data_IF_826832947599
#
_entry.id   IF_826832947599
#
_cell.length_a   1.000
_cell.length_b   1.000
_cell.length_c   1.000
_cell.angle_alpha   90.00
_cell.angle_beta   90.00
_cell.angle_gamma   90.00
#
_symmetry.space_group_name_H-M   'P 1'
#
loop_
_entity.id
_entity.type
_entity.pdbx_description
1 polymer ?
#
# COMPACT_ATOMS: atom_id res chain seq x y z
N UNK A 1 18.82 -24.84 -16.58
CA UNK A 1 20.45 -24.96 -16.53
C UNK A 1 20.64 -23.23 -15.62
N UNK A 2 21.54 -24.04 -14.96
CA UNK A 2 22.26 -23.85 -13.65
C UNK A 2 22.15 -21.91 -12.95
N UNK A 3 21.59 -21.62 -12.03
CA UNK A 3 21.66 -20.16 -11.26
C UNK A 3 22.76 -20.95 -10.36
N UNK A 4 24.11 -19.76 -10.55
CA UNK A 4 25.13 -20.30 -9.49
C UNK A 4 25.05 -18.52 -9.14
N UNK A 5 24.34 -18.48 -8.08
CA UNK A 5 24.08 -17.10 -7.25
C UNK A 5 25.72 -17.31 -6.09
N UNK A 6 26.66 -16.85 -6.51
CA UNK A 6 27.52 -15.78 -6.32
C UNK A 6 27.28 -14.88 -4.71
N UNK A 7 27.67 -15.01 -3.29
CA UNK A 7 27.32 -14.68 -2.29
C UNK A 7 28.57 -13.79 -2.33
N UNK A 8 28.46 -12.40 -2.32
CA UNK A 8 29.34 -11.81 -2.59
C UNK A 8 29.37 -11.44 -0.33
N UNK A 9 30.19 -11.96 0.02
CA UNK A 9 30.18 -12.01 1.81
C UNK A 9 32.30 -10.92 1.41
N UNK A 10 31.49 -9.88 2.44
CA UNK A 10 33.00 -8.98 1.78
C UNK A 10 34.14 -9.58 2.96
N UNK A 11 35.41 -10.00 2.92
CA UNK A 11 36.11 -10.51 3.08
C UNK A 11 36.44 -9.58 4.43
N UNK A 12 36.90 -10.25 5.71
CA UNK A 12 37.39 -9.67 6.83
C UNK A 12 38.75 -8.96 6.73
N UNK A 13 39.11 -7.86 6.36
CA UNK A 13 40.56 -7.43 6.22
C UNK A 13 41.49 -7.97 7.34
N UNK A 14 42.60 -8.79 6.70
CA UNK A 14 43.65 -9.10 7.72
C UNK A 14 44.72 -8.08 7.91
N UNK A 15 44.52 -7.01 8.90
CA UNK A 15 45.14 -6.43 9.07
C UNK A 15 45.00 -5.84 10.86
N UNK A 16 45.46 -6.65 11.30
CA UNK A 16 46.35 -6.25 12.93
C UNK A 16 47.40 -7.31 13.71
N UNK A 17 48.90 -7.37 13.12
CA UNK A 17 49.64 -8.19 13.36
C UNK A 17 49.67 -7.22 14.71
N UNK A 18 49.57 -7.62 16.23
CA UNK A 18 49.77 -7.17 16.99
C UNK A 18 51.53 -8.32 17.07
N UNK A 19 52.50 -7.53 17.04
CA UNK A 19 53.64 -7.47 17.26
C UNK A 19 53.78 -8.05 18.66
N UNK A 20 54.01 -9.24 19.42
CA UNK A 20 54.36 -9.75 20.64
C UNK A 20 55.82 -9.43 20.33
N UNK A 21 55.69 -8.79 20.92
CA UNK A 21 57.64 -8.59 21.34
C UNK A 21 57.40 -9.78 22.27
N UNK A 22 58.31 -10.97 21.94
CA UNK A 22 58.66 -12.10 22.59
C UNK A 22 60.29 -11.44 22.98
N UNK A 23 59.77 -10.65 24.55
CA UNK A 23 60.61 -10.75 25.83
C UNK A 23 60.27 -11.97 26.57
N UNK A 24 61.95 -12.78 26.41
CA UNK A 24 62.51 -14.24 26.87
C UNK A 24 62.49 -13.50 28.12
N UNK A 25 61.16 -13.65 28.99
CA UNK A 25 61.53 -13.84 30.63
C UNK A 25 62.27 -15.00 30.81
N UNK A 26 63.57 -15.44 30.73
CA UNK A 26 64.11 -16.10 31.14
C UNK A 26 64.27 -16.36 32.42
N UNK A 27 64.13 -17.37 33.82
CA UNK A 27 64.42 -17.07 34.98
C UNK A 27 63.62 -16.56 36.06
N UNK A 28 62.50 -17.29 36.37
CA UNK A 28 61.98 -17.15 37.91
C UNK A 28 61.75 -18.89 37.91
N UNK A 29 62.09 -19.51 37.97
CA UNK A 29 61.67 -20.89 38.40
C UNK A 29 61.73 -21.07 39.44
N UNK A 30 60.50 -20.01 40.90
CA UNK A 30 60.96 -20.44 42.00
C UNK A 30 59.19 -21.82 42.38
N UNK A 31 60.53 -22.52 42.96
CA UNK A 31 60.04 -24.15 42.85
C UNK A 31 59.20 -23.98 44.39
N UNK A 32 58.09 -23.41 44.47
CA UNK A 32 57.26 -23.39 45.72
C UNK A 32 56.36 -24.58 45.62
N UNK A 33 56.90 -25.78 45.92
CA UNK A 33 56.55 -26.79 46.85
C UNK A 33 55.27 -26.65 47.23
N UNK A 34 53.92 -26.25 46.63
CA UNK A 34 52.76 -26.08 47.05
C UNK A 34 51.55 -26.89 46.96
N UNK A 35 52.08 -28.06 46.24
CA UNK A 35 51.57 -29.38 45.64
C UNK A 35 50.33 -29.52 46.74
N UNK A 36 49.77 -29.13 48.01
CA UNK A 36 48.90 -29.14 48.94
C UNK A 36 47.74 -28.62 48.78
N UNK A 37 47.60 -27.70 48.06
CA UNK A 37 46.80 -26.77 47.53
C UNK A 37 45.96 -26.59 46.53
N UNK A 38 46.16 -27.71 45.58
CA UNK A 38 45.46 -28.06 44.49
C UNK A 38 44.16 -28.93 44.55
N UNK A 39 43.93 -29.24 45.92
CA UNK A 39 43.05 -30.46 46.03
C UNK A 39 41.92 -29.06 46.36
N UNK A 40 42.17 -28.22 47.09
CA UNK A 40 41.83 -26.96 47.69
C UNK A 40 40.48 -26.00 46.89
N UNK A 41 41.70 -25.95 45.80
CA UNK A 41 41.24 -25.30 44.27
C UNK A 41 40.53 -25.65 43.25
N UNK A 42 41.06 -27.01 43.36
CA UNK A 42 39.44 -27.57 42.34
C UNK A 42 38.43 -27.95 43.18
N UNK A 43 38.08 -28.15 44.64
CA UNK A 43 37.12 -27.64 45.72
C UNK A 43 35.90 -26.29 45.36
N UNK A 44 36.98 -25.04 45.24
CA UNK A 44 36.64 -24.00 45.10
C UNK A 44 36.02 -23.46 43.53
N UNK A 45 36.65 -24.53 42.91
CA UNK A 45 35.87 -23.83 41.27
C UNK A 45 35.14 -24.58 41.10
N UNK A 46 35.05 -25.63 41.41
CA UNK A 46 33.41 -26.92 41.08
C UNK A 46 32.17 -26.05 42.00
N UNK A 47 32.79 -25.27 42.70
CA UNK A 47 31.61 -24.66 43.42
C UNK A 47 31.37 -23.68 43.03
N UNK A 48 31.92 -22.87 42.25
CA UNK A 48 32.04 -21.64 41.89
C UNK A 48 30.76 -21.57 39.96
N UNK A 49 31.63 -22.92 39.72
CA UNK A 49 30.58 -23.28 38.69
C UNK A 49 29.19 -23.51 38.87
N UNK A 50 28.91 -24.57 39.75
CA UNK A 50 27.56 -24.63 40.35
C UNK A 50 26.71 -23.41 40.82
N UNK A 51 27.41 -22.05 41.26
CA UNK A 51 27.16 -21.07 41.98
C UNK A 51 26.28 -20.48 40.64
N UNK A 52 27.50 -20.34 39.20
CA UNK A 52 27.05 -19.66 38.55
C UNK A 52 26.02 -20.19 37.45
N UNK A 53 26.22 -21.48 37.46
CA UNK A 53 24.77 -22.19 36.91
C UNK A 53 23.76 -22.13 37.33
N UNK A 54 23.66 -22.04 38.85
CA UNK A 54 22.46 -21.57 39.44
C UNK A 54 21.98 -20.31 39.11
N UNK A 55 23.22 -19.09 38.94
CA UNK A 55 22.64 -17.88 38.81
C UNK A 55 22.12 -17.35 37.49
N UNK A 56 22.53 -18.21 36.42
CA UNK A 56 21.82 -18.45 34.94
C UNK A 56 20.52 -18.97 35.23
N UNK A 57 20.10 -19.78 35.79
CA UNK A 57 18.94 -20.30 35.36
C UNK A 57 17.84 -19.42 36.52
N UNK A 58 18.31 -18.58 37.37
CA UNK A 58 17.37 -17.53 38.04
C UNK A 58 17.58 -16.67 37.24
N UNK A 59 18.63 -15.95 36.09
CA UNK A 59 18.25 -15.14 35.34
C UNK A 59 17.14 -15.49 34.03
N UNK A 60 17.54 -16.52 33.63
CA UNK A 60 16.51 -17.32 32.46
C UNK A 60 14.84 -17.21 33.13
N UNK A 61 15.07 -17.58 34.40
CA UNK A 61 13.39 -17.59 34.96
C UNK A 61 13.08 -16.10 35.03
N UNK A 62 13.69 -15.35 35.70
CA UNK A 62 13.38 -13.98 35.59
C UNK A 62 12.96 -13.56 33.89
N UNK A 63 13.64 -13.81 32.70
CA UNK A 63 13.56 -13.32 31.65
C UNK A 63 12.24 -14.11 30.99
N UNK A 64 11.88 -15.30 31.36
CA UNK A 64 10.48 -15.93 31.03
C UNK A 64 9.51 -15.19 31.77
N UNK A 65 9.67 -15.10 33.06
CA UNK A 65 9.23 -14.24 33.76
C UNK A 65 8.49 -12.82 33.10
N UNK A 66 9.32 -12.06 33.21
CA UNK A 66 9.50 -10.45 32.44
C UNK A 66 8.69 -10.54 31.16
N UNK A 67 8.95 -11.77 29.70
CA UNK A 67 8.75 -12.40 29.00
C UNK A 67 7.23 -12.19 28.64
N UNK A 68 6.50 -13.16 29.73
CA UNK A 68 5.26 -13.76 30.20
C UNK A 68 4.24 -12.30 30.85
N UNK A 69 4.81 -11.45 31.67
CA UNK A 69 3.98 -9.91 31.62
C UNK A 69 4.17 -8.80 30.94
N UNK A 70 5.05 -8.84 30.18
CA UNK A 70 5.13 -8.02 29.01
C UNK A 70 4.11 -8.53 27.74
N UNK A 71 4.09 -10.01 27.59
CA UNK A 71 2.74 -10.60 26.69
C UNK A 71 1.17 -9.98 27.48
N UNK A 72 1.13 -10.03 28.43
CA UNK A 72 0.14 -9.73 29.27
C UNK A 72 -0.46 -8.27 28.89
N UNK A 73 0.77 -7.41 29.15
CA UNK A 73 1.02 -6.03 29.26
C UNK A 73 0.12 -5.23 27.64
N UNK A 74 1.23 -6.57 26.67
CA UNK A 74 0.14 -5.75 25.18
C UNK A 74 -0.86 -6.53 24.54
N UNK A 75 -1.51 -7.52 25.69
CA UNK A 75 -2.82 -8.20 25.23
C UNK A 75 -3.69 -7.23 26.02
N UNK A 76 -3.84 -6.95 27.06
CA UNK A 76 -4.92 -5.61 27.49
C UNK A 76 -4.77 -4.51 27.10
N UNK A 77 -3.55 -3.77 26.45
CA UNK A 77 -3.60 -2.98 25.53
C UNK A 77 -4.46 -2.57 24.41
N UNK A 78 -4.39 -3.89 23.94
CA UNK A 78 -4.83 -4.06 22.74
C UNK A 78 -5.76 -4.55 22.56
N UNK A 79 -6.71 -5.18 23.48
CA UNK A 79 -8.24 -5.12 24.42
C UNK A 79 -8.78 -3.70 24.29
N UNK A 80 -8.03 -2.61 25.07
CA UNK A 80 -8.17 -1.20 24.83
C UNK A 80 -8.26 -0.74 23.71
N UNK A 81 -7.73 -0.84 23.00
CA UNK A 81 -7.66 -0.05 21.79
C UNK A 81 -8.56 -0.66 20.88
N UNK A 82 -9.14 -2.05 20.65
CA UNK A 82 -10.48 -2.95 20.40
C UNK A 82 -11.81 -2.18 20.73
N UNK A 83 -11.70 -2.11 22.13
CA UNK A 83 -12.88 -1.27 22.89
C UNK A 83 -12.68 0.35 22.18
N UNK A 84 -11.96 1.09 22.36
CA UNK A 84 -12.02 2.40 21.75
C UNK A 84 -12.54 2.29 20.34
N UNK A 85 -12.03 1.18 19.21
CA UNK A 85 -12.29 1.37 17.97
C UNK A 85 -13.91 1.28 17.92
N UNK A 86 -14.62 -0.21 18.58
CA UNK A 86 -15.60 -0.13 18.66
C UNK A 86 -16.65 0.60 19.26
N UNK A 87 -16.21 1.62 19.88
CA UNK A 87 -16.85 3.09 20.60
C UNK A 87 -16.92 4.17 19.34
N UNK A 88 -16.11 4.25 18.62
CA UNK A 88 -15.89 5.26 17.80
C UNK A 88 -16.71 4.67 16.48
N UNK A 89 -17.18 3.65 16.17
CA UNK A 89 -17.79 2.77 15.06
C UNK A 89 -19.25 2.96 15.18
N UNK A 90 -19.33 2.71 16.95
CA UNK A 90 -20.62 2.70 17.16
C UNK A 90 -21.28 4.53 17.38
N UNK A 91 -20.60 5.17 17.59
CA UNK A 91 -20.73 6.64 17.68
C UNK A 91 -20.81 6.83 16.16
N UNK A 92 -20.19 6.70 15.44
CA UNK A 92 -20.76 7.11 14.23
C UNK A 92 -21.99 5.91 13.21
N UNK A 93 -21.75 5.17 13.40
CA UNK A 93 -23.73 4.79 13.42
C UNK A 93 -24.19 5.61 13.93
N UNK A 94 -24.68 6.00 15.18
CA UNK A 94 -25.72 6.79 15.62
C UNK A 94 -25.57 8.12 14.88
N UNK A 95 -24.02 8.55 14.91
CA UNK A 95 -24.45 9.72 13.73
C UNK A 95 -24.87 10.18 12.20
N UNK A 96 -24.51 8.67 11.82
CA UNK A 96 -25.49 8.01 10.39
C UNK A 96 -26.88 8.02 10.56
N UNK A 97 -26.95 7.07 11.66
CA UNK A 97 -28.78 7.11 12.12
C UNK A 97 -29.46 8.43 12.51
N UNK A 98 -28.88 9.51 12.98
CA UNK A 98 -29.52 10.72 13.33
C UNK A 98 -29.29 11.11 11.69
N UNK A 99 -28.34 11.19 11.29
CA UNK A 99 -28.28 12.26 9.72
C UNK A 99 -29.58 11.69 8.81
N UNK A 100 -30.03 10.45 8.82
CA UNK A 100 -31.08 9.47 8.09
C UNK A 100 -32.22 10.30 8.47
N UNK A 101 -32.18 10.09 10.22
CA UNK A 101 -33.40 10.75 10.31
C UNK A 101 -33.78 11.99 10.52
N UNK A 102 -32.74 13.15 10.16
CA UNK A 102 -32.96 14.15 10.16
C UNK A 102 -33.06 14.66 8.61
N UNK A 103 -32.78 14.12 7.54
CA UNK A 103 -32.83 13.71 6.25
C UNK A 103 -34.54 13.67 5.88
N UNK A 104 -34.83 12.61 6.54
CA UNK A 104 -36.72 11.93 6.28
C UNK A 104 -37.36 13.11 6.74
N UNK A 105 -37.41 13.62 8.03
CA UNK A 105 -37.63 14.74 9.02
C UNK A 105 -37.57 15.92 7.68
N UNK A 106 -36.56 16.14 7.50
CA UNK A 106 -36.65 17.50 5.94
C UNK A 106 -37.94 17.08 5.10
N UNK A 107 -37.47 15.74 4.19
CA UNK A 107 -38.20 15.60 3.45
C UNK A 107 -39.78 15.67 3.75
N UNK A 108 -40.29 15.62 4.96
CA UNK A 108 -41.79 15.38 5.97
C UNK A 108 -41.91 16.85 5.86
N UNK A 109 -40.92 17.89 5.54
CA UNK A 109 -41.15 19.04 5.98
C UNK A 109 -41.38 19.63 4.62
N UNK A 110 -40.79 19.20 3.78
CA UNK A 110 -40.54 19.83 1.95
C UNK A 110 -42.28 18.69 1.26
N UNK A 111 -42.88 17.96 2.06
CA UNK A 111 -43.81 17.51 1.53
C UNK A 111 -44.90 18.47 1.82
N UNK A 112 -44.83 19.21 3.15
CA UNK A 112 -45.79 19.95 3.95
C UNK A 112 -45.88 20.93 2.54
N UNK A 113 -44.32 21.44 2.90
CA UNK A 113 -44.62 22.62 2.16
C UNK A 113 -45.04 22.65 1.06
N UNK A 114 -45.19 21.66 0.26
CA UNK A 114 -45.72 21.38 -1.15
C UNK A 114 -47.09 21.54 -1.19
N UNK A 115 -48.04 20.80 -0.39
CA UNK A 115 -48.73 20.42 0.04
C UNK A 115 -50.05 21.73 0.53
N UNK A 116 -49.21 22.55 1.35
CA UNK A 116 -49.56 23.75 1.51
C UNK A 116 -49.73 25.13 0.42
N UNK A 117 -48.69 24.83 -0.46
CA UNK A 117 -48.58 25.82 -1.62
C UNK A 117 -49.72 25.22 -2.77
N UNK A 118 -49.76 23.64 -3.07
CA UNK A 118 -50.93 23.32 -3.32
C UNK A 118 -52.09 24.18 -3.07
N UNK A 119 -52.47 23.62 -2.17
CA UNK A 119 -53.52 24.04 -0.94
C UNK A 119 -54.16 26.06 -1.62
N UNK A 120 -52.72 27.02 -1.41
CA UNK A 120 -52.81 28.66 -1.49
C UNK A 120 -53.33 28.34 -3.32
N UNK A 121 -52.38 27.89 -4.42
CA UNK A 121 -52.52 27.40 -5.74
C UNK A 121 -54.38 27.79 -5.65
N UNK A 122 -54.91 26.59 -5.01
CA UNK A 122 -56.16 26.14 -5.32
C UNK A 122 -57.26 27.50 -4.50
N UNK A 123 -56.87 28.12 -3.65
CA UNK A 123 -57.61 29.31 -3.10
C UNK A 123 -57.71 30.25 -3.95
N UNK A 124 -56.57 30.40 -4.75
CA UNK A 124 -55.94 31.39 -6.03
C UNK A 124 -56.85 31.38 -6.83
N UNK A 125 -56.89 30.26 -7.68
CA UNK A 125 -57.44 29.99 -8.58
C UNK A 125 -59.32 30.21 -8.57
N UNK A 126 -59.67 29.34 -7.23
CA UNK A 126 -61.24 29.80 -6.85
C UNK A 126 -61.45 31.34 -7.04
N UNK A 127 -60.11 32.10 -6.30
CA UNK A 127 -60.57 33.48 -6.42
C UNK A 127 -60.43 34.22 -7.41
N UNK A 128 -59.66 34.07 -8.54
CA UNK A 128 -59.83 34.32 -10.04
C UNK A 128 -60.86 34.04 -10.85
N UNK A 129 -61.20 32.62 -10.56
CA UNK A 129 -62.28 32.19 -11.11
C UNK A 129 -63.83 33.28 -10.68
N UNK A 130 -63.84 33.97 -9.54
CA UNK A 130 -64.86 34.30 -8.83
C UNK A 130 -64.38 35.61 -9.48
N UNK A 131 -63.75 36.40 -9.89
CA UNK A 131 -63.21 37.46 -10.06
C UNK A 131 -63.77 37.70 -11.58
N UNK A 132 -63.27 36.40 -12.59
CA UNK A 132 -63.89 36.61 -14.13
C UNK A 132 -65.32 36.51 -14.47
N UNK A 133 -65.51 35.84 -13.27
CA UNK A 133 -68.03 35.56 -12.95
C UNK A 133 -68.33 37.54 -13.10
N UNK A 134 -67.26 38.25 -12.25
CA UNK A 134 -67.61 39.41 -12.27
C UNK A 134 -67.07 40.74 -13.01
N UNK A 135 -66.76 40.12 -14.30
CA UNK A 135 -66.66 40.73 -15.16
C UNK A 135 -67.62 41.45 -16.07
N UNK A 136 -67.98 43.23 -15.54
CA UNK A 136 -69.34 43.20 -16.21
C UNK A 136 -69.22 43.08 -17.66
N UNK A 137 -70.40 42.73 -18.08
CA UNK A 137 -70.73 42.69 -19.55
C UNK A 137 -70.86 44.17 -19.97
N UNK A 138 -69.59 44.61 -20.65
CA UNK A 138 -69.37 45.81 -21.24
C UNK A 138 -70.00 45.98 -22.56
N UNK A 139 -70.65 46.79 -22.61
CA UNK A 139 -71.85 46.80 -23.81
C UNK A 139 -70.79 46.26 -24.94
N UNK A 140 -70.79 45.38 -26.19
CA UNK A 140 -70.30 45.31 -27.05
C UNK A 140 -70.20 46.40 -28.45
N UNK A 141 -68.63 46.82 -27.92
CA UNK A 141 -68.63 48.00 -29.22
C UNK A 141 -68.26 46.82 -30.76
N UNK A 142 -69.46 46.83 -31.45
CA UNK A 142 -69.11 46.36 -32.82
C UNK A 142 -68.01 47.29 -33.44
N UNK A 143 -66.66 46.87 -33.69
CA UNK A 143 -65.97 47.41 -34.80
C UNK A 143 -64.83 45.62 -34.62
N UNK A 144 -64.83 44.58 -35.90
CA UNK A 144 -64.93 45.26 -37.06
C UNK A 144 -63.45 45.11 -37.30
N UNK A 145 -62.90 44.07 -37.81
CA UNK A 145 -61.82 44.21 -37.78
C UNK A 145 -61.04 42.59 -38.51
N UNK A 146 -61.39 42.16 -39.74
CA UNK A 146 -61.43 41.29 -40.36
C UNK A 146 -59.51 41.61 -40.61
N UNK A 147 -58.75 40.70 -39.81
CA UNK A 147 -57.24 40.46 -40.24
C UNK A 147 -57.06 38.85 -40.54
N UNK A 148 -57.28 38.51 -42.03
CA UNK A 148 -56.48 37.40 -42.40
C UNK A 148 -55.21 37.82 -42.54
N UNK A 149 -54.27 37.33 -41.64
CA UNK A 149 -53.22 36.72 -40.98
C UNK A 149 -53.22 35.33 -41.47
N UNK A 150 -53.10 34.77 -42.87
CA UNK A 150 -51.93 33.73 -43.40
C UNK A 150 -50.89 33.74 -41.84
N UNK A 151 -50.65 32.75 -41.15
CA UNK A 151 -49.53 32.27 -41.05
C UNK A 151 -49.12 31.21 -42.08
N UNK A 152 -47.75 31.47 -42.37
CA UNK A 152 -47.37 30.71 -43.44
C UNK A 152 -46.68 28.96 -42.66
N UNK A 153 -47.48 27.85 -43.21
CA UNK A 153 -47.09 26.53 -43.09
C UNK A 153 -45.48 26.86 -43.59
N UNK A 154 -44.35 26.59 -42.55
CA UNK A 154 -43.26 26.19 -42.55
C UNK A 154 -42.67 26.43 -40.92
N UNK A 155 -42.91 24.69 -40.61
CA UNK A 155 -41.44 24.31 -39.32
C UNK A 155 -41.38 23.35 -39.12
N UNK A 156 -40.89 22.77 -39.87
CA UNK A 156 -39.91 21.58 -39.33
C UNK A 156 -40.51 20.46 -38.32
N UNK A 157 -40.40 19.06 -39.16
CA UNK A 157 -40.66 17.62 -38.88
C UNK A 157 -39.65 17.52 -38.48
N UNK A 158 -38.89 17.61 -37.26
CA UNK A 158 -38.26 17.78 -35.70
C UNK A 158 -38.66 15.43 -35.36
N UNK A 159 -38.30 15.01 -36.16
CA UNK A 159 -37.93 13.58 -35.91
C UNK A 159 -36.92 13.29 -34.98
N UNK A 160 -37.38 13.51 -34.21
CA UNK A 160 -36.59 13.27 -32.73
C UNK A 160 -37.38 11.38 -32.53
N UNK A 161 -36.11 10.67 -33.40
CA UNK A 161 -36.33 9.69 -32.89
C UNK A 161 -35.93 9.80 -31.36
N UNK A 162 -36.72 8.97 -30.33
CA UNK A 162 -37.32 9.21 -28.65
C UNK A 162 -36.63 7.86 -28.92
N UNK A 163 -35.39 6.65 -28.88
CA UNK A 163 -35.29 5.90 -28.79
C UNK A 163 -35.92 5.24 -27.49
N UNK A 164 -36.77 4.98 -27.29
CA UNK A 164 -37.24 3.83 -26.42
C UNK A 164 -36.60 3.11 -25.92
N UNK A 165 -36.00 3.42 -24.63
CA UNK A 165 -35.28 2.56 -24.08
C UNK A 165 -36.05 1.98 -22.77
N UNK A 166 -35.94 1.27 -23.01
CA UNK A 166 -37.14 -0.03 -22.75
C UNK A 166 -36.26 -0.08 -21.16
N UNK A 167 -36.50 0.33 -19.82
CA UNK A 167 -36.50 -0.31 -18.78
C UNK A 167 -36.41 -1.67 -18.97
N UNK A 168 -35.13 -2.51 -18.85
CA UNK A 168 -35.35 -3.89 -18.34
C UNK A 168 -35.66 -3.97 -16.80
N UNK A 169 -37.25 -3.89 -16.88
CA UNK A 169 -37.71 -4.44 -15.38
C UNK A 169 -36.65 -5.57 -15.19
N UNK A 170 -35.60 -5.55 -14.17
CA UNK A 170 -34.65 -6.33 -13.79
C UNK A 170 -35.78 -7.45 -12.63
N UNK A 171 -35.94 -8.37 -13.51
CA UNK A 171 -36.86 -9.55 -12.44
C UNK A 171 -35.96 -10.15 -11.47
N UNK A 172 -36.20 -9.36 -10.08
CA UNK A 172 -35.50 -10.49 -9.24
C UNK A 172 -36.51 -11.22 -8.54
N UNK A 173 -35.79 -12.55 -9.47
CA UNK A 173 -36.27 -13.78 -9.11
C UNK A 173 -35.49 -14.07 -7.87
N UNK A 174 -36.34 -13.97 -6.53
CA UNK A 174 -36.08 -13.85 -5.43
C UNK A 174 -35.18 -15.33 -5.13
N UNK A 175 -34.34 -15.43 -4.66
CA UNK A 175 -32.96 -16.12 -3.95
C UNK A 175 -33.81 -16.86 -2.83
N UNK A 176 -34.68 -17.35 -2.39
CA UNK A 176 -34.52 -18.16 -1.42
C UNK A 176 -33.79 -18.60 -0.46
N UNK A 177 -33.36 -18.22 0.58
CA UNK A 177 -32.57 -18.60 1.73
C UNK A 177 -32.75 -19.99 1.62
N UNK A 178 -31.59 -20.93 1.43
CA UNK A 178 -31.76 -22.18 1.97
C UNK A 178 -30.78 -22.29 2.99
N UNK A 179 -30.94 -23.10 4.12
CA UNK A 179 -30.03 -23.26 5.56
C UNK A 179 -28.38 -23.35 4.89
N UNK A 180 -27.98 -22.78 5.62
CA UNK A 180 -26.89 -23.31 6.04
C UNK A 180 -26.09 -24.75 6.45
N UNK A 181 -25.88 -25.64 5.49
CA UNK A 181 -25.19 -26.76 5.45
C UNK A 181 -23.81 -26.87 5.40
N UNK A 182 -23.58 -27.52 6.57
CA UNK A 182 -22.12 -27.44 6.96
C UNK A 182 -21.19 -28.69 5.51
N UNK A 183 -20.81 -27.67 4.46
CA UNK A 183 -19.78 -29.04 3.89
C UNK A 183 -18.43 -28.49 4.14
N UNK A 184 -17.61 -29.16 4.48
CA UNK A 184 -15.87 -29.61 4.58
C UNK A 184 -15.46 -29.24 3.43
N UNK A 185 -14.44 -27.96 3.13
CA UNK A 185 -13.83 -27.44 2.15
C UNK A 185 -12.48 -28.02 2.53
N UNK A 186 -11.82 -29.31 1.99
CA UNK A 186 -10.47 -29.69 1.89
C UNK A 186 -10.11 -28.09 0.89
N UNK A 187 -9.82 -27.63 1.14
CA UNK A 187 -8.71 -26.51 0.31
C UNK A 187 -7.34 -27.50 -0.39
N UNK A 188 -8.01 -27.67 -1.42
CA UNK A 188 -7.19 -27.81 -2.40
C UNK A 188 -6.08 -27.52 -3.14
N UNK A 189 -4.67 -27.70 -3.15
CA UNK A 189 -3.68 -27.11 -3.11
C UNK A 189 -3.21 -27.39 -4.57
N UNK A 190 -3.90 -26.66 -5.09
CA UNK A 190 -3.23 -27.22 -6.90
C UNK A 190 -3.74 -26.08 -7.59
N UNK A 191 -3.23 -25.68 -8.77
CA UNK A 191 -3.48 -25.58 -10.15
C UNK A 191 -3.34 -23.80 -10.28
N UNK A 192 -2.02 -23.31 -10.86
CA UNK A 192 -2.00 -22.21 -11.39
C UNK A 192 -3.27 -21.75 -12.36
N UNK A 193 -3.29 -20.32 -12.24
CA UNK A 193 -3.99 -19.41 -13.48
C UNK A 193 -3.22 -18.18 -12.68
N UNK A 194 -1.72 -18.31 -14.15
CA UNK A 194 -0.88 -17.17 -14.50
C UNK A 194 -1.94 -16.35 -14.92
N UNK A 195 -2.41 -14.70 -14.58
CA UNK A 195 -3.57 -14.18 -15.22
C UNK A 195 -1.72 -13.03 -15.51
N UNK A 196 -1.66 -12.92 -16.72
CA UNK A 196 -0.97 -12.00 -17.49
C UNK A 196 -1.38 -10.52 -17.18
N UNK A 197 -1.23 -9.73 -16.05
CA UNK A 197 -1.50 -8.55 -16.36
C UNK A 197 -0.81 -7.95 -17.60
N UNK A 198 -1.17 -7.45 -18.37
CA UNK A 198 -0.73 -6.30 -19.90
C UNK A 198 -0.54 -5.60 -18.78
N UNK A 199 0.21 -5.05 -18.36
CA UNK A 199 1.39 -3.15 -18.14
C UNK A 199 0.91 -2.59 -19.53
N UNK A 200 -0.28 -2.08 -19.57
CA UNK A 200 -0.19 -1.20 -20.90
C UNK A 200 0.70 0.48 -19.96
N UNK A 201 1.64 0.12 -20.51
CA UNK A 201 2.86 1.47 -20.85
C UNK A 201 1.78 3.14 -21.03
N UNK A 202 1.84 3.42 -20.49
CA UNK A 202 1.28 4.95 -20.77
C UNK A 202 1.96 5.50 -20.91
N UNK A 203 2.91 6.02 -21.85
CA UNK A 203 3.78 6.55 -22.78
C UNK A 203 3.10 7.80 -23.26
N UNK A 204 2.49 8.77 -22.26
CA UNK A 204 1.40 9.57 -22.47
C UNK A 204 2.65 10.55 -22.49
N UNK A 205 3.56 10.38 -23.76
CA UNK A 205 4.37 11.80 -24.35
C UNK A 205 3.36 12.99 -25.08
N UNK A 206 3.03 14.21 -24.09
CA UNK A 206 2.99 15.00 -23.66
C UNK A 206 3.68 16.08 -25.68
N UNK A 207 3.23 15.73 -25.84
CA UNK A 207 3.81 16.83 -27.45
C UNK A 207 3.31 18.04 -26.90
N UNK A 208 3.75 18.53 -26.47
CA UNK A 208 4.07 20.08 -26.39
C UNK A 208 4.10 20.67 -27.79
N UNK A 209 3.31 20.64 -28.43
CA UNK A 209 2.36 21.94 -29.55
C UNK A 209 2.55 22.99 -28.85
N UNK A 210 3.50 23.70 -29.54
CA UNK A 210 3.51 24.92 -29.26
C UNK A 210 3.13 25.55 -31.00
N UNK A 211 1.67 25.60 -30.50
CA UNK A 211 0.78 26.14 -31.81
C UNK A 211 0.62 27.85 -31.53
N UNK A 212 1.82 28.46 -32.45
CA UNK A 212 2.21 29.64 -32.70
C UNK A 212 0.44 30.33 -33.89
N UNK A 213 -0.40 30.73 -32.86
CA UNK A 213 -1.53 31.06 -33.37
C UNK A 213 -1.08 32.73 -33.32
N UNK A 214 -0.29 32.95 -34.27
CA UNK A 214 -0.36 34.56 -35.48
C UNK A 214 -1.52 34.78 -36.04
N UNK A 215 -2.71 35.27 -34.97
CA UNK A 215 -3.60 36.21 -35.63
C UNK A 215 -3.33 37.39 -35.01
N UNK A 216 -2.40 37.60 -36.51
CA UNK A 216 -3.12 39.44 -36.76
C UNK A 216 -4.00 39.80 -37.56
N UNK A 217 -4.71 39.56 -36.89
CA UNK A 217 -6.11 40.96 -37.29
C UNK A 217 -6.16 41.96 -36.37
N UNK A 218 -5.28 43.11 -36.84
CA UNK A 218 -5.86 44.38 -36.68
C UNK A 218 -6.99 44.94 -37.89
N UNK A 219 -8.32 44.51 -36.95
CA UNK A 219 -9.55 45.14 -37.88
C UNK A 219 -9.94 46.38 -36.41
N UNK A 220 -9.75 47.47 -36.99
CA UNK A 220 -10.06 48.77 -36.22
C UNK A 220 -11.65 49.04 -36.54
N UNK A 221 -12.36 47.84 -36.08
CA UNK A 221 -14.37 47.80 -36.18
C UNK A 221 -13.97 49.19 -34.89
N UNK A 222 -14.15 50.32 -35.24
CA UNK A 222 -14.44 51.01 -34.23
C UNK A 222 -16.27 50.78 -33.93
N UNK A 223 -16.42 50.23 -32.36
CA UNK A 223 -17.07 50.56 -31.76
C UNK A 223 -18.28 51.32 -32.03
N UNK A 224 -19.44 51.19 -33.19
CA UNK A 224 -20.54 51.61 -33.49
C UNK A 224 -21.43 51.82 -32.24
N UNK A 225 -21.17 52.92 -31.52
CA UNK A 225 -21.68 53.78 -29.86
C UNK A 225 -23.21 53.01 -30.28
N UNK A 226 -23.25 52.37 -28.99
CA UNK A 226 -24.46 51.20 -28.47
C UNK A 226 -25.73 52.61 -28.49
N UNK A 227 -26.17 52.08 -29.48
CA UNK A 227 -27.39 53.54 -29.46
C UNK A 227 -28.19 53.62 -28.03
N UNK A 228 -28.21 54.85 -27.69
CA UNK A 228 -28.83 54.91 -25.91
C UNK A 228 -30.14 54.57 -25.86
N UNK A 229 -30.44 53.26 -25.88
CA UNK A 229 -31.43 52.37 -25.14
C UNK A 229 -31.83 52.92 -23.70
N UNK A 230 -33.06 53.05 -23.29
CA UNK A 230 -33.89 53.35 -22.01
C UNK A 230 -32.62 52.80 -20.88
N UNK A 231 -31.69 53.37 -20.28
CA UNK A 231 -31.08 52.71 -18.93
C UNK A 231 -31.29 51.49 -18.43
N UNK A 232 -30.57 50.21 -18.59
CA UNK A 232 -31.31 48.86 -18.52
C UNK A 232 -29.94 48.73 -17.16
N UNK A 233 -29.84 49.60 -16.83
CA UNK A 233 -28.95 49.60 -14.99
C UNK A 233 -28.92 48.02 -14.54
N UNK A 234 -30.38 47.49 -14.32
CA UNK A 234 -30.31 46.61 -13.56
C UNK A 234 -29.96 45.18 -14.35
N UNK A 235 -29.99 44.57 -15.73
CA UNK A 235 -30.27 43.86 -16.20
C UNK A 235 -28.53 43.65 -16.41
N UNK A 236 -27.45 44.71 -16.71
CA UNK A 236 -26.25 43.89 -16.54
C UNK A 236 -25.88 43.22 -15.19
N UNK A 237 -26.06 43.67 -14.35
CA UNK A 237 -25.79 43.36 -12.32
C UNK A 237 -25.99 42.05 -12.55
N UNK A 238 -27.46 41.51 -13.09
CA UNK A 238 -28.36 40.01 -12.95
C UNK A 238 -27.08 39.33 -13.94
N UNK A 239 -26.69 39.27 -15.23
CA UNK A 239 -25.88 38.97 -15.73
C UNK A 239 -24.47 38.54 -15.30
N UNK A 240 -24.22 39.99 -14.67
CA UNK A 240 -22.62 39.46 -13.80
C UNK A 240 -22.99 38.11 -12.58
N UNK A 241 -24.25 38.60 -11.81
CA UNK A 241 -24.06 37.54 -10.90
C UNK A 241 -24.33 35.78 -11.43
N UNK A 242 -24.54 35.81 -12.55
CA UNK A 242 -25.04 34.50 -12.84
C UNK A 242 -23.74 33.80 -13.43
N UNK A 243 -22.88 34.86 -14.09
CA UNK A 243 -21.55 34.51 -14.18
C UNK A 243 -20.59 33.92 -12.90
N UNK A 244 -20.49 34.82 -11.98
CA UNK A 244 -20.29 34.23 -10.89
C UNK A 244 -20.54 33.02 -9.95
N UNK A 245 -22.02 33.12 -10.11
CA UNK A 245 -22.45 31.81 -9.51
C UNK A 245 -21.87 30.79 -10.70
N UNK A 246 -21.86 30.90 -11.61
CA UNK A 246 -21.20 29.62 -12.55
C UNK A 246 -19.59 29.30 -12.58
N UNK A 247 -19.11 29.98 -12.22
CA UNK A 247 -17.74 30.07 -11.96
C UNK A 247 -17.62 29.41 -10.26
N UNK A 248 -18.21 29.97 -9.68
CA UNK A 248 -18.39 28.95 -8.23
C UNK A 248 -18.81 27.89 -8.38
N UNK A 249 -19.63 27.20 -9.07
CA UNK A 249 -20.14 25.27 -9.05
C UNK A 249 -18.96 24.80 -10.05
N UNK A 250 -17.77 25.56 -10.81
CA UNK A 250 -17.17 25.34 -11.66
C UNK A 250 -16.04 25.17 -10.50
N UNK A 251 -15.47 25.67 -9.59
CA UNK A 251 -14.48 25.46 -8.86
C UNK A 251 -15.09 24.62 -7.70
N UNK A 252 -16.36 24.26 -7.50
CA UNK A 252 -16.74 23.68 -6.06
C UNK A 252 -16.84 22.18 -6.91
N UNK A 253 -17.27 21.72 -8.13
CA UNK A 253 -16.85 20.89 -8.99
C UNK A 253 -15.31 20.23 -9.04
N UNK A 254 -14.66 20.90 -9.27
CA UNK A 254 -13.38 20.60 -9.20
C UNK A 254 -12.68 20.88 -7.77
N UNK A 255 -12.93 21.24 -6.78
CA UNK A 255 -12.61 20.66 -5.17
C UNK A 255 -13.25 19.07 -4.90
N UNK A 256 -14.32 18.65 -5.56
CA UNK A 256 -14.69 17.77 -5.18
C UNK A 256 -13.99 16.34 -6.01
N UNK A 257 -13.95 17.00 -7.24
CA UNK A 257 -12.74 15.70 -8.16
C UNK A 257 -11.29 15.75 -7.50
N UNK A 258 -10.51 16.77 -6.71
CA UNK A 258 -9.35 16.77 -5.61
C UNK A 258 -9.75 16.12 -4.68
N UNK A 259 -10.69 16.19 -3.90
CA UNK A 259 -11.02 15.47 -2.73
C UNK A 259 -11.10 13.81 -3.07
N UNK A 260 -12.18 13.46 -4.37
CA UNK A 260 -11.62 12.42 -4.68
C UNK A 260 -10.92 11.34 -5.05
N UNK A 261 -9.77 12.28 -5.44
CA UNK A 261 -8.62 11.91 -6.21
C UNK A 261 -7.76 11.68 -4.29
N UNK A 262 -7.81 12.74 -4.28
CA UNK A 262 -6.79 12.52 -2.59
C UNK A 262 -7.21 11.20 -1.73
N UNK A 263 -8.46 10.72 -1.85
CA UNK A 263 -9.14 9.90 -1.05
C UNK A 263 -8.28 8.76 -1.91
N UNK A 264 -8.96 8.44 -3.41
CA UNK A 264 -7.72 7.35 -4.19
C UNK A 264 -6.31 7.33 -3.77
N UNK A 265 -5.76 8.71 -3.52
CA UNK A 265 -4.41 8.52 -3.04
C UNK A 265 -4.17 7.69 -1.72
N UNK A 266 -4.79 8.13 -1.02
CA UNK A 266 -4.83 7.66 0.69
C UNK A 266 -5.28 6.60 1.19
N UNK A 267 -5.75 5.26 0.36
CA UNK A 267 -6.54 4.18 0.05
C UNK A 267 -4.94 3.20 -0.66
N UNK A 268 -4.61 3.94 -1.73
CA UNK A 268 -3.07 3.73 -2.58
C UNK A 268 -1.89 3.25 -1.54
N UNK A 269 -2.01 4.65 -0.69
CA UNK A 269 -0.64 4.10 0.49
C UNK A 269 -0.74 3.61 1.16
N UNK A 270 -2.40 3.46 1.85
CA UNK A 270 -2.57 2.20 2.55
C UNK A 270 -2.29 1.01 2.00
N UNK A 271 -2.59 0.58 1.18
CA UNK A 271 -2.59 -1.19 0.34
C UNK A 271 -0.73 -0.93 0.33
N UNK A 272 -0.14 0.33 0.22
CA UNK A 272 1.57 0.16 -0.06
C UNK A 272 2.38 -0.35 1.16
N UNK A 273 1.63 0.03 2.15
CA UNK A 273 2.08 -0.17 3.44
C UNK A 273 1.47 -1.42 4.45
N UNK A 274 0.51 -1.79 3.36
CA UNK A 274 -0.08 -3.43 3.64
C UNK A 274 1.50 -4.57 3.24
N UNK A 275 1.28 -3.95 1.67
CA UNK A 275 2.75 -4.34 1.27
C UNK A 275 3.98 -4.82 1.59
N UNK A 276 4.26 -3.71 2.24
CA UNK A 276 5.74 -3.20 3.02
C UNK A 276 6.01 -4.45 3.98
N UNK A 277 4.60 -4.34 4.73
CA UNK A 277 4.47 -4.95 6.42
C UNK A 277 4.62 -6.35 5.71
N UNK A 278 3.86 -7.03 4.64
CA UNK A 278 3.81 -8.66 4.61
C UNK A 278 5.56 -8.48 3.78
N UNK A 279 5.83 -8.09 3.28
CA UNK A 279 7.70 -7.79 2.34
C UNK A 279 8.63 -8.10 3.92
N UNK A 280 8.22 -7.42 4.85
CA UNK A 280 8.98 -7.04 6.24
C UNK A 280 8.54 -8.83 6.99
N UNK A 281 7.41 -8.96 7.53
CA UNK A 281 6.99 -10.31 7.72
C UNK A 281 7.97 -11.24 6.93
N UNK A 282 7.84 -11.51 5.77
CA UNK A 282 8.24 -12.67 5.15
C UNK A 282 9.64 -12.68 5.00
N UNK A 283 10.33 -11.37 4.87
CA UNK A 283 12.05 -11.41 5.32
C UNK A 283 12.10 -11.87 6.68
N UNK A 284 11.80 -11.19 7.75
CA UNK A 284 12.08 -11.92 9.02
C UNK A 284 11.74 -13.88 9.12
N UNK A 285 10.95 -14.67 8.43
CA UNK A 285 10.29 -15.71 8.41
C UNK A 285 12.03 -16.09 7.86
N UNK A 286 12.62 -15.86 6.46
CA UNK A 286 13.58 -15.83 5.95
C UNK A 286 14.97 -15.72 6.73
N UNK A 287 14.99 -15.10 7.69
CA UNK A 287 15.89 -14.82 8.66
C UNK A 287 15.49 -16.14 9.79
N UNK A 288 15.01 -16.10 10.04
CA UNK A 288 14.40 -17.44 11.00
C UNK A 288 15.01 -19.04 10.12
N UNK A 289 14.56 -19.05 9.07
CA UNK A 289 15.10 -20.03 8.34
C UNK A 289 16.48 -20.08 8.14
N UNK A 290 17.08 -19.00 7.76
CA UNK A 290 18.80 -18.81 8.04
C UNK A 290 19.60 -19.12 8.98
N UNK A 291 19.21 -18.70 10.13
CA UNK A 291 19.59 -18.97 12.02
C UNK A 291 19.18 -20.58 11.67
N UNK A 292 17.94 -21.17 11.25
CA UNK A 292 17.52 -23.00 11.97
C UNK A 292 18.53 -23.40 11.03
N UNK A 293 18.79 -22.96 9.14
CA UNK A 293 19.81 -23.75 8.35
C UNK A 293 21.46 -23.52 8.96
N UNK A 294 21.84 -22.72 9.41
CA UNK A 294 23.27 -22.89 10.17
C UNK A 294 23.26 -23.74 11.49
N UNK A 295 22.59 -23.66 12.03
CA UNK A 295 22.54 -24.12 14.07
C UNK A 295 22.35 -25.86 12.74
N UNK A 296 21.45 -26.52 11.97
CA UNK A 296 21.60 -27.14 11.08
C UNK A 296 22.63 -27.71 10.54
N UNK A 297 23.41 -27.27 10.38
CA UNK A 297 24.89 -27.09 9.42
C UNK A 297 25.74 -27.53 10.62
N UNK A 298 25.76 -26.96 11.75
CA UNK A 298 26.50 -27.02 13.06
C UNK A 298 26.43 -28.34 13.67
N UNK A 299 25.08 -29.10 13.63
CA UNK A 299 24.52 -30.15 14.46
C UNK A 299 25.32 -31.31 13.11
N UNK A 300 24.94 -31.11 12.09
CA UNK A 300 25.76 -32.22 11.24
C UNK A 300 27.32 -32.29 10.72
N UNK A 301 27.67 -31.08 11.08
CA UNK A 301 29.38 -31.26 11.81
C UNK A 301 29.80 -31.86 13.41
N UNK A 302 29.56 -31.54 14.12
CA UNK A 302 29.17 -31.94 14.89
C UNK A 302 29.22 -33.64 14.87
N UNK A 303 27.98 -34.37 14.63
CA UNK A 303 27.38 -35.51 14.28
C UNK A 303 28.26 -36.30 13.79
N UNK A 304 29.04 -35.41 12.73
CA UNK A 304 30.84 -35.76 11.74
C UNK A 304 31.53 -36.39 12.99
N UNK A 305 32.14 -35.45 13.61
CA UNK A 305 33.27 -35.55 14.74
C UNK A 305 33.24 -36.59 15.50
N UNK A 306 31.72 -36.60 15.80
CA UNK A 306 31.44 -37.63 16.98
C UNK A 306 31.67 -38.80 15.82
N UNK A 307 31.28 -39.32 14.89
CA UNK A 307 31.18 -40.60 13.90
C UNK A 307 32.48 -40.94 13.75
N UNK A 308 33.51 -40.06 12.93
CA UNK A 308 35.09 -40.17 13.59
C UNK A 308 35.42 -40.64 14.41
N UNK A 309 35.49 -40.20 15.67
CA UNK A 309 35.78 -40.15 17.04
C UNK A 309 35.75 -41.68 17.30
N UNK A 310 33.94 -42.46 17.24
CA UNK A 310 33.59 -43.73 17.24
C UNK A 310 34.32 -44.78 16.33
N UNK A 311 34.38 -43.88 14.94
CA UNK A 311 34.95 -44.97 14.38
C UNK A 311 36.87 -45.20 14.60
N UNK A 312 37.63 -44.58 15.32
CA UNK A 312 38.81 -44.24 16.17
C UNK A 312 38.80 -45.19 17.41
N UNK A 313 37.66 -45.46 17.77
CA UNK A 313 37.27 -46.44 19.09
C UNK A 313 37.10 -47.39 18.79
N UNK A 314 36.15 -47.91 17.61
CA UNK A 314 35.65 -49.26 17.19
C UNK A 314 37.17 -49.34 16.77
N UNK A 315 37.85 -48.97 15.71
CA UNK A 315 38.61 -49.89 15.15
C UNK A 315 39.90 -50.27 15.90
N UNK A 316 40.22 -50.11 17.59
CA UNK A 316 40.98 -51.10 18.24
C UNK A 316 42.10 -50.74 17.87
N UNK A 317 42.50 -49.43 17.80
CA UNK A 317 43.99 -48.56 17.64
C UNK A 317 44.15 -48.57 18.79
N UNK A 318 44.42 -49.09 20.03
CA UNK A 318 45.10 -48.74 21.21
C UNK A 318 46.33 -48.09 21.32
N UNK A 319 46.32 -46.51 21.70
CA UNK A 319 47.20 -45.42 21.35
C UNK A 319 48.69 -45.50 21.39
N UNK A 320 49.01 -46.26 19.94
CA UNK A 320 50.43 -46.47 20.07
C UNK A 320 50.87 -45.16 18.83
N UNK A 321 51.04 -43.93 20.14
CA UNK A 321 51.50 -43.15 19.72
C UNK A 321 53.32 -43.08 18.85
N UNK A 322 52.36 -42.58 17.58
CA UNK A 322 53.16 -42.31 16.11
C UNK A 322 54.67 -41.65 16.60
N UNK A 323 55.28 -42.89 16.69
CA UNK A 323 56.47 -42.05 16.39
C UNK A 323 57.26 -41.38 15.34
N UNK A 324 56.38 -40.29 14.59
CA UNK A 324 56.65 -39.50 13.56
C UNK A 324 57.35 -38.04 13.52
N UNK A 325 57.65 -37.96 15.06
CA UNK A 325 58.19 -36.71 15.15
C UNK A 325 59.58 -36.79 15.59
N UNK A 326 60.30 -37.83 13.64
CA UNK A 326 61.79 -37.00 14.10
C UNK A 326 62.33 -37.39 12.10
N UNK A 327 60.94 -36.84 11.29
CA UNK A 327 61.45 -36.93 10.10
C UNK A 327 60.90 -35.48 8.86
N UNK A 328 60.25 -34.47 9.98
CA UNK A 328 59.52 -33.65 8.81
C UNK A 328 59.81 -32.47 9.46
N UNK A 329 61.23 -32.43 9.33
CA UNK A 329 62.14 -30.91 9.59
C UNK A 329 62.65 -30.46 8.12
N UNK A 330 61.99 -31.03 7.15
CA UNK A 330 62.76 -30.46 5.47
C UNK A 330 61.84 -29.83 4.26
N UNK A 331 60.83 -29.40 4.98
CA UNK A 331 59.87 -29.45 3.91
C UNK A 331 59.36 -27.61 3.41
N UNK A 332 59.83 -27.18 4.50
CA UNK A 332 59.54 -25.18 4.85
C UNK A 332 60.35 -24.70 4.33
N UNK A 333 61.04 -24.67 2.94
CA UNK A 333 61.51 -23.48 1.66
C UNK A 333 61.54 -24.29 0.30
N UNK A 334 60.19 -24.29 0.22
CA UNK A 334 59.88 -23.95 -1.77
C UNK A 334 58.14 -23.61 -1.95
N UNK A 335 57.84 -22.29 -1.62
CA UNK A 335 56.54 -21.62 -2.50
C UNK A 335 56.83 -19.97 -2.37
N UNK A 336 58.02 -19.63 -2.11
CA UNK A 336 57.87 -17.81 -2.09
C UNK A 336 58.29 -17.58 -3.25
N UNK A 337 57.19 -17.33 -4.12
CA UNK A 337 57.71 -16.33 -5.67
C UNK A 337 56.87 -16.66 -6.56
N UNK A 338 55.58 -15.27 -6.06
CA UNK A 338 55.32 -15.26 -7.48
C UNK A 338 54.52 -14.10 -6.63
N UNK A 339 55.38 -12.65 -6.62
CA UNK A 339 54.86 -11.46 -6.98
C UNK A 339 54.12 -10.88 -7.82
N UNK A 340 52.96 -10.72 -8.19
CA UNK A 340 52.31 -10.45 -9.60
C UNK A 340 52.18 -9.53 -9.63
N UNK A 341 52.89 -7.80 -9.46
CA UNK A 341 52.47 -6.58 -10.23
C UNK A 341 51.28 -7.14 -11.26
N UNK A 342 50.03 -6.70 -10.51
CA UNK A 342 49.13 -5.70 -11.89
C UNK A 342 48.27 -5.02 -11.24
N UNK A 343 49.21 -4.02 -11.45
CA UNK A 343 48.46 -2.56 -12.02
C UNK A 343 47.94 -2.72 -13.22
N UNK A 344 46.32 -2.76 -13.59
CA UNK A 344 45.62 -2.05 -14.52
C UNK A 344 44.76 -1.48 -13.76
N UNK A 345 44.84 0.07 -14.31
CA UNK A 345 43.88 0.99 -14.44
C UNK A 345 42.62 0.47 -15.09
N UNK A 346 41.36 0.38 -14.87
CA UNK A 346 40.37 0.70 -15.61
C UNK A 346 39.36 1.09 -15.16
N UNK A 347 39.74 2.46 -15.73
CA UNK A 347 38.33 3.50 -15.35
C UNK A 347 37.88 3.55 -16.71
N UNK A 348 36.63 3.34 -15.89
CA UNK A 348 35.41 2.38 -17.43
C UNK A 348 33.93 2.54 -16.93
N UNK A 349 33.66 4.18 -17.30
CA UNK A 349 32.52 4.97 -17.79
C UNK A 349 31.76 3.67 -18.60
N UNK A 350 30.72 3.57 -18.19
CA UNK A 350 29.88 2.51 -19.01
C UNK A 350 28.67 2.98 -18.71
N UNK A 351 28.29 4.25 -19.49
CA UNK A 351 26.98 4.98 -19.79
C UNK A 351 26.06 3.77 -20.63
N UNK A 352 24.96 3.39 -20.29
CA UNK A 352 23.99 3.53 -21.31
C UNK A 352 23.71 1.89 -22.14
N UNK A 353 22.83 1.14 -21.80
CA UNK A 353 22.63 -0.18 -22.74
C UNK A 353 20.88 -0.04 -22.15
N UNK A 354 20.12 0.22 -22.98
CA UNK A 354 18.89 0.37 -22.49
C UNK A 354 18.30 -0.77 -23.81
N UNK A 355 18.63 -2.13 -23.20
CA UNK A 355 17.78 -3.26 -24.19
C UNK A 355 16.47 -3.57 -24.27
N UNK A 356 15.78 -2.94 -24.77
CA UNK A 356 14.16 -3.12 -25.70
C UNK A 356 14.05 -4.75 -25.65
N UNK A 357 13.25 -5.57 -24.93
CA UNK A 357 13.37 -6.73 -25.06
C UNK A 357 11.65 -6.50 -25.68
N UNK A 358 12.03 -7.31 -27.27
CA UNK A 358 10.55 -7.08 -28.17
C UNK A 358 10.81 -8.51 -28.65
N UNK A 359 9.91 -9.09 -28.12
CA UNK A 359 9.07 -10.26 -29.44
C UNK A 359 9.23 -11.47 -28.84
N UNK A 360 8.32 -12.60 -29.31
CA UNK A 360 8.12 -13.99 -29.76
C UNK A 360 6.96 -14.70 -28.58
N UNK A 361 5.83 -15.12 -28.88
CA UNK A 361 5.20 -16.34 -28.65
C UNK A 361 4.17 -16.81 -29.01
N UNK A 362 2.91 -16.79 -30.18
CA UNK A 362 2.02 -17.15 -30.85
C UNK A 362 2.26 -18.38 -30.58
N UNK A 363 1.46 -18.93 -29.47
CA UNK A 363 0.77 -20.56 -29.92
C UNK A 363 -0.77 -20.57 -30.03
N UNK A 364 -1.09 -21.51 -31.12
CA UNK A 364 -2.25 -21.64 -31.73
C UNK A 364 -2.43 -23.17 -30.91
N UNK A 365 -3.32 -23.27 -30.12
CA UNK A 365 -3.86 -24.37 -29.76
C UNK A 365 -5.66 -24.61 -30.50
N UNK A 366 -6.05 -25.78 -31.08
CA UNK A 366 -6.91 -25.81 -31.76
C UNK A 366 -8.16 -26.46 -30.82
#
# INVERSE_FOLDING_TARGET
MSSQRQSKTPQPTPGQVRNYSQVADEELVILTDDSTDTEREKSVEKACHREETERRERECEAERKAKREEAKRRKAEEERLEAEWRKRAEEEEEARRKKVAEEEAERQRQRQRASEERAQAKQNEAAQSVRCQHRPEGPWDLRGGHCDQKSPLHSLYSKSDGGAVRAGAGQDQGLRALPQQEEDVQLDTGRGGGRAFAEESRDGELLRGEEEEDAGGEGEEEPATPLEGPSGAGVHTQWVEWERERQLQAMERQAEAHETAALAFERMAEVAEQMAEAAEQTANEWALYRTWAEWAEMRRREDAREARVAEFERAGGGWKRPQSEAAEDQREEADEGAEGDNKEEVEGEQEGDEEQEGGGGQAMEE
#
